data_IF_481600158064
#
_entry.id   IF_481600158064
#
_cell.length_a   1.000
_cell.length_b   1.000
_cell.length_c   1.000
_cell.angle_alpha   90.00
_cell.angle_beta   90.00
_cell.angle_gamma   90.00
#
_symmetry.space_group_name_H-M   'P 1'
#
loop_
_entity.id
_entity.type
_entity.pdbx_description
1 polymer ?
#
# COMPACT_ATOMS: atom_id res chain seq x y z
N UNK A 1 -25.80 -8.27 -9.50
CA UNK A 1 -25.18 -8.86 -8.48
C UNK A 1 -24.78 -7.46 -7.66
N UNK A 2 -25.01 -7.28 -6.31
CA UNK A 2 -25.00 -5.86 -5.87
C UNK A 2 -23.88 -6.49 -4.65
N UNK A 3 -22.87 -5.91 -5.55
CA UNK A 3 -21.65 -6.02 -4.27
C UNK A 3 -21.92 -4.69 -3.04
N UNK A 4 -22.17 -5.75 -1.94
CA UNK A 4 -22.06 -4.60 -0.72
C UNK A 4 -21.29 -3.68 -0.29
N UNK A 5 -22.17 -2.74 -1.39
CA UNK A 5 -21.14 -0.89 -0.77
C UNK A 5 -20.92 -0.69 0.70
N UNK A 6 -19.92 -1.24 0.98
CA UNK A 6 -19.33 -0.86 2.33
C UNK A 6 -18.82 0.51 1.68
N UNK A 7 -19.34 1.46 2.57
CA UNK A 7 -19.26 2.94 2.94
C UNK A 7 -17.92 3.29 3.82
N UNK A 8 -16.96 2.78 3.22
CA UNK A 8 -15.40 3.74 3.73
C UNK A 8 -15.28 4.54 3.99
N UNK A 9 -14.96 5.34 5.17
CA UNK A 9 -15.63 6.56 5.14
C UNK A 9 -13.90 7.21 4.52
N UNK A 10 -14.26 8.22 4.14
CA UNK A 10 -12.97 9.27 3.59
C UNK A 10 -11.70 9.17 4.45
N UNK A 11 -10.59 8.95 4.66
CA UNK A 11 -9.43 9.19 5.33
C UNK A 11 -7.79 9.11 4.47
N UNK A 12 -7.47 10.24 5.13
CA UNK A 12 -6.29 9.96 4.33
C UNK A 12 -5.21 9.82 5.32
N UNK A 13 -4.04 9.32 4.09
CA UNK A 13 -2.50 9.21 5.27
C UNK A 13 -1.76 9.89 4.41
N UNK A 14 -0.37 10.44 4.70
CA UNK A 14 0.56 11.02 5.26
C UNK A 14 1.63 10.34 4.14
N UNK A 15 1.73 10.69 3.06
CA UNK A 15 3.00 9.58 1.76
C UNK A 15 4.60 10.11 2.67
N UNK A 16 4.76 9.01 2.82
CA UNK A 16 6.25 8.84 2.74
C UNK A 16 7.23 9.99 2.46
N UNK A 17 7.27 10.11 1.61
CA UNK A 17 8.23 11.04 0.60
C UNK A 17 8.21 12.70 1.32
N UNK A 18 7.13 13.05 1.13
CA UNK A 18 6.50 14.59 1.00
C UNK A 18 6.05 14.95 2.26
N UNK A 19 5.24 13.94 3.31
CA UNK A 19 4.26 13.88 4.31
C UNK A 19 3.08 14.79 3.40
N UNK A 20 2.76 14.64 2.17
CA UNK A 20 1.41 15.08 1.45
C UNK A 20 0.62 14.48 1.76
N UNK A 21 -1.11 14.30 2.11
CA UNK A 21 -2.01 13.55 2.13
C UNK A 21 -2.47 12.98 0.87
N UNK A 22 -2.58 11.91 1.33
CA UNK A 22 -3.32 11.08 -0.36
C UNK A 22 -4.43 10.76 0.62
N UNK A 23 -5.61 10.85 -0.37
CA UNK A 23 -6.97 10.44 0.16
C UNK A 23 -7.42 9.14 -0.53
N UNK A 24 -7.88 7.71 0.10
CA UNK A 24 -8.03 6.71 -0.29
C UNK A 24 -9.75 6.81 -1.26
N UNK A 25 -10.40 8.02 -1.43
CA UNK A 25 -11.09 8.49 -1.93
C UNK A 25 -11.16 8.49 -3.35
N UNK A 26 -9.57 9.00 -3.77
CA UNK A 26 -9.27 9.01 -5.47
C UNK A 26 -9.36 8.40 -5.50
N UNK A 27 -9.18 7.21 -5.17
CA UNK A 27 -8.96 5.57 -6.02
C UNK A 27 -10.01 4.86 -5.96
N UNK A 28 -11.53 5.54 -5.79
CA UNK A 28 -13.00 4.84 -5.90
C UNK A 28 -13.31 4.59 -7.03
N UNK A 29 -13.67 3.28 -7.56
CA UNK A 29 -14.12 2.61 -8.75
C UNK A 29 -12.81 1.81 -9.09
N UNK A 30 -11.75 1.88 -8.46
CA UNK A 30 -10.39 0.90 -8.82
C UNK A 30 -10.52 -0.30 -7.86
N UNK A 31 -10.46 -1.81 -7.49
CA UNK A 31 -9.94 -2.31 -6.08
C UNK A 31 -8.72 -2.25 -5.63
N UNK A 32 -8.58 -1.62 -4.06
CA UNK A 32 -7.54 -0.95 -3.65
C UNK A 32 -7.06 -2.41 -2.59
N UNK A 33 -5.81 -2.76 -2.76
CA UNK A 33 -4.80 -3.74 -2.01
C UNK A 33 -4.25 -2.52 -1.34
N UNK A 34 -4.35 -3.09 0.56
CA UNK A 34 -3.45 -2.33 1.24
C UNK A 34 -2.95 -3.57 1.69
N UNK A 35 -1.11 -3.22 2.13
CA UNK A 35 -0.45 -4.14 2.95
C UNK A 35 -0.17 -3.20 4.09
N UNK A 36 -0.01 -4.12 4.77
CA UNK A 36 0.68 -2.93 6.62
C UNK A 36 1.64 -3.72 7.02
N UNK A 37 3.00 -2.80 6.56
CA UNK A 37 4.38 -3.64 6.61
C UNK A 37 4.92 -2.83 7.78
N UNK A 38 6.58 -3.39 7.89
CA UNK A 38 7.39 -2.81 8.34
C UNK A 38 8.94 -3.41 7.90
N UNK A 39 9.57 -2.83 8.32
CA UNK A 39 11.26 -3.29 7.27
C UNK A 39 11.61 -4.01 8.14
N UNK A 40 11.76 -4.07 9.23
CA UNK A 40 12.17 -5.32 10.59
C UNK A 40 11.14 -6.45 10.50
N UNK A 41 10.14 -6.65 9.88
CA UNK A 41 8.92 -7.83 9.82
C UNK A 41 9.59 -8.75 8.68
N UNK A 42 9.65 -9.84 9.25
CA UNK A 42 10.65 -11.03 7.95
C UNK A 42 9.68 -11.61 7.49
N UNK A 43 8.05 -11.95 7.52
CA UNK A 43 6.96 -12.24 7.11
C UNK A 43 6.91 -11.52 5.55
N UNK A 44 7.03 -10.25 5.87
CA UNK A 44 6.53 -8.98 5.41
C UNK A 44 7.56 -8.79 4.13
N UNK A 45 8.59 -9.03 4.62
CA UNK A 45 10.10 -9.04 3.87
C UNK A 45 9.67 -10.20 2.62
N UNK A 46 9.54 -11.45 3.28
CA UNK A 46 9.04 -12.66 2.17
C UNK A 46 7.57 -12.40 1.26
N UNK A 47 6.94 -11.62 1.76
CA UNK A 47 5.82 -11.30 1.02
C UNK A 47 6.29 -9.88 -0.05
N UNK A 48 6.92 -9.45 0.47
CA UNK A 48 7.36 -8.26 -0.94
C UNK A 48 7.72 -9.09 -2.29
N UNK A 49 8.30 -9.31 -2.19
CA UNK A 49 8.89 -9.82 -3.65
C UNK A 49 7.48 -10.57 -4.57
N UNK A 50 6.54 -10.90 -4.05
CA UNK A 50 4.80 -11.66 -4.18
C UNK A 50 4.12 -10.40 -4.55
N UNK A 51 4.31 -9.83 -3.48
CA UNK A 51 3.58 -8.26 -3.91
C UNK A 51 4.06 -7.43 -5.64
N UNK A 52 5.59 -7.29 -5.42
CA UNK A 52 6.26 -7.21 -6.60
C UNK A 52 5.83 -7.43 -7.89
N UNK A 53 5.21 -9.06 -7.99
CA UNK A 53 4.92 -9.98 -9.11
C UNK A 53 3.17 -9.38 -9.53
N UNK A 54 2.78 -9.56 -7.83
CA UNK A 54 1.05 -9.28 -8.02
C UNK A 54 1.30 -7.89 -9.07
N UNK A 55 1.75 -6.75 -8.19
CA UNK A 55 2.08 -5.26 -9.20
C UNK A 55 2.19 -5.81 -10.31
N UNK A 56 2.87 -6.10 -11.12
CA UNK A 56 3.77 -6.43 -12.40
C UNK A 56 1.99 -6.85 -13.10
N UNK A 57 1.48 -8.05 -12.42
CA UNK A 57 0.44 -8.54 -13.16
C UNK A 57 -0.85 -7.73 -13.41
N UNK A 58 -0.78 -7.01 -11.98
CA UNK A 58 -2.57 -6.50 -11.65
C UNK A 58 -2.34 -4.62 -11.56
N UNK A 59 -1.17 -4.32 -11.70
CA UNK A 59 -1.41 -2.54 -11.67
C UNK A 59 -2.41 -1.96 -12.10
N UNK A 60 -2.45 -2.25 -13.39
CA UNK A 60 -3.45 -1.64 -14.22
C UNK A 60 -4.89 -1.67 -13.59
N UNK A 61 -5.28 -2.71 -13.18
CA UNK A 61 -6.52 -3.26 -12.21
C UNK A 61 -6.74 -2.70 -10.96
N UNK A 62 -5.86 -3.48 -10.37
CA UNK A 62 -5.46 -2.65 -8.77
C UNK A 62 -4.65 -1.80 -8.54
N UNK A 63 -5.18 -1.19 -7.32
CA UNK A 63 -3.97 -0.13 -6.29
C UNK A 63 -3.59 -0.41 -5.52
N UNK A 64 -2.15 -0.77 -5.79
CA UNK A 64 -1.57 -1.31 -4.49
C UNK A 64 -0.94 0.00 -3.66
N UNK A 65 -0.92 -0.45 -1.94
CA UNK A 65 -0.72 0.91 -1.07
C UNK A 65 0.09 -0.10 -0.04
N UNK A 66 1.02 0.36 0.03
CA UNK A 66 2.08 -0.22 1.66
C UNK A 66 2.17 1.24 2.17
N UNK A 67 1.26 0.50 3.47
CA UNK A 67 1.39 1.33 5.02
C UNK A 67 1.99 0.96 5.38
N UNK A 68 3.44 2.22 6.09
CA UNK A 68 4.54 1.86 6.88
C UNK A 68 4.24 1.49 8.35
N UNK A 69 4.29 1.14 9.72
CA UNK A 69 3.55 1.02 10.23
C UNK A 69 4.41 1.80 11.78
N UNK A 70 5.62 1.56 11.25
CA UNK A 70 6.58 1.87 12.25
C UNK A 70 7.08 3.64 12.00
N UNK A 71 7.65 3.96 12.75
CA UNK A 71 8.74 5.46 12.71
C UNK A 71 10.19 4.94 12.88
N UNK A 72 10.39 3.90 12.97
CA UNK A 72 12.12 3.52 12.90
C UNK A 72 12.62 3.13 11.62
N UNK A 73 11.36 2.99 10.80
CA UNK A 73 12.17 2.77 8.84
C UNK A 73 12.26 4.44 8.33
N UNK A 74 13.46 4.23 8.12
CA UNK A 74 13.89 5.27 7.24
C UNK A 74 13.43 5.41 5.44
N UNK A 75 13.34 6.48 4.95
CA UNK A 75 13.03 6.36 3.24
C UNK A 75 13.79 5.33 2.46
N UNK A 76 15.15 5.22 2.94
CA UNK A 76 16.09 4.09 2.94
C UNK A 76 15.35 3.02 2.64
N UNK A 77 14.97 2.35 3.34
CA UNK A 77 13.88 0.94 3.98
C UNK A 77 12.87 1.13 3.12
N UNK A 78 12.57 1.89 2.77
CA UNK A 78 10.81 2.08 2.12
C UNK A 78 11.30 1.46 0.72
N UNK A 79 12.42 1.99 0.34
CA UNK A 79 12.60 1.69 -0.99
C UNK A 79 13.42 0.79 -1.34
N UNK A 80 14.09 0.16 -0.69
CA UNK A 80 14.54 -1.50 -0.56
C UNK A 80 13.19 -2.53 -0.40
N UNK A 81 12.19 -1.91 0.50
CA UNK A 81 11.04 -3.19 0.76
C UNK A 81 9.93 -2.58 -0.60
N UNK A 82 10.13 -1.38 -1.22
CA UNK A 82 9.43 -1.64 -2.40
C UNK A 82 9.38 -1.64 -3.55
N UNK A 83 10.71 -2.06 -3.87
CA UNK A 83 11.54 -2.56 -5.13
C UNK A 83 12.03 -3.83 -5.27
N UNK A 84 11.64 -4.66 -4.47
CA UNK A 84 12.29 -6.03 -3.88
C UNK A 84 14.25 -6.20 -4.02
#
# INVERSE_FOLDING_TARGET
MSFLRCHVRPFSLPKSQDNQPIFLAEYQGKPVFIDFWASWCPPCQAESLDLVKAYFRYGDKVQFIGVNLTFQDSLTDVNVFSNG
#
